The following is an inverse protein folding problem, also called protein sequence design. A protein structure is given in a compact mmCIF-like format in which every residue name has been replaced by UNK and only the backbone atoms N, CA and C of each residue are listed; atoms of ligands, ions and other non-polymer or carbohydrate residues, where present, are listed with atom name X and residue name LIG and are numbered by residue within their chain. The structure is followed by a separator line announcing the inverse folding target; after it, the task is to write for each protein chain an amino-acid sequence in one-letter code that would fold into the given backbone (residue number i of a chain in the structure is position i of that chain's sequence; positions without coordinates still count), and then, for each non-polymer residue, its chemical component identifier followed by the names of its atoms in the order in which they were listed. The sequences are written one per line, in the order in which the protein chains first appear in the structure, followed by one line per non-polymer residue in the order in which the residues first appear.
data_IF_117188370555
#
_entry.id   IF_117188370555
#
_cell.length_a   1.000
_cell.length_b   1.000
_cell.length_c   1.000
_cell.angle_alpha   90.00
_cell.angle_beta   90.00
_cell.angle_gamma   90.00
#
_symmetry.space_group_name_H-M   'P 1'
#
loop_
_entity.id
_entity.type
_entity.pdbx_description
1 polymer ?
#
# COMPACT_ATOMS: atom_id res chain seq x y z
N UNK A 1 85.93 25.68 -18.93
CA UNK A 1 84.28 25.42 -19.49
C UNK A 1 83.69 24.41 -18.80
N UNK A 2 82.80 25.57 -18.11
CA UNK A 2 81.69 25.14 -16.89
C UNK A 2 80.68 26.18 -16.85
N UNK A 3 79.63 25.70 -17.41
CA UNK A 3 78.03 26.55 -17.36
C UNK A 3 77.16 26.19 -16.62
N UNK A 4 76.98 27.26 -15.81
CA UNK A 4 76.14 27.00 -14.37
C UNK A 4 74.66 26.97 -15.68
N UNK A 5 73.76 26.09 -15.13
CA UNK A 5 72.30 25.51 -15.47
C UNK A 5 71.73 25.82 -14.23
N UNK A 6 70.23 27.02 -14.87
CA UNK A 6 69.49 27.22 -13.66
C UNK A 6 68.37 26.35 -13.26
N UNK A 7 67.95 26.41 -12.04
CA UNK A 7 66.53 25.52 -11.55
C UNK A 7 65.19 26.32 -11.74
N UNK A 8 64.65 25.08 -12.56
CA UNK A 8 63.38 25.84 -12.96
C UNK A 8 62.16 24.96 -12.28
N UNK A 9 62.15 25.01 -10.69
CA UNK A 9 61.02 23.93 -10.37
C UNK A 9 59.80 24.32 -10.91
N UNK A 10 58.94 23.06 -11.55
CA UNK A 10 57.76 23.34 -12.65
C UNK A 10 57.08 22.52 -11.36
N UNK A 11 56.23 23.51 -10.50
CA UNK A 11 54.74 22.59 -9.49
C UNK A 11 54.10 22.19 -10.70
N UNK A 12 53.92 20.84 -10.65
CA UNK A 12 52.25 20.68 -11.65
C UNK A 12 51.22 20.48 -10.84
N UNK A 13 50.53 21.34 -10.71
CA UNK A 13 49.41 21.67 -10.30
C UNK A 13 48.27 20.75 -11.21
N UNK A 14 47.94 19.52 -10.74
CA UNK A 14 47.11 18.57 -11.61
C UNK A 14 45.60 19.07 -10.78
N UNK A 15 44.95 20.01 -11.52
CA UNK A 15 43.40 20.65 -11.20
C UNK A 15 42.64 19.49 -12.18
N UNK A 16 42.23 18.21 -10.98
CA UNK A 16 40.96 17.56 -11.45
C UNK A 16 39.60 18.20 -11.28
N UNK A 17 39.10 18.78 -12.66
CA UNK A 17 37.97 19.29 -12.46
C UNK A 17 36.84 18.42 -12.30
N UNK A 18 36.31 18.14 -10.97
CA UNK A 18 35.10 17.40 -10.51
C UNK A 18 34.06 18.29 -11.45
N UNK A 19 33.80 18.07 -12.07
CA UNK A 19 32.27 18.27 -12.80
C UNK A 19 31.31 16.93 -12.15
N UNK A 20 30.84 17.61 -10.90
CA UNK A 20 29.86 17.33 -10.50
C UNK A 20 28.95 17.68 -11.04
N UNK A 21 28.33 16.71 -12.19
CA UNK A 21 27.09 16.74 -12.72
C UNK A 21 25.96 16.35 -11.54
N UNK A 22 25.54 17.57 -11.00
CA UNK A 22 24.00 17.32 -10.19
C UNK A 22 23.53 17.53 -11.00
N UNK A 23 23.16 16.69 -11.93
CA UNK A 23 21.76 16.77 -13.31
C UNK A 23 20.24 17.15 -12.66
N UNK A 24 20.18 18.07 -13.01
CA UNK A 24 18.49 19.08 -12.12
C UNK A 24 17.71 17.12 -12.53
N UNK A 25 17.41 17.09 -11.60
CA UNK A 25 15.99 16.17 -11.78
C UNK A 25 14.61 16.98 -12.30
N UNK A 26 14.58 16.83 -13.77
CA UNK A 26 13.83 17.50 -14.36
C UNK A 26 12.17 16.73 -14.57
N UNK A 27 11.72 16.72 -13.12
CA UNK A 27 10.68 15.94 -13.05
C UNK A 27 9.69 16.62 -12.55
N UNK A 28 8.51 15.98 -12.35
CA UNK A 28 7.18 17.22 -11.78
C UNK A 28 7.34 16.70 -10.07
N UNK A 29 7.14 17.56 -9.53
CA UNK A 29 6.55 17.33 -8.10
C UNK A 29 4.87 17.01 -8.07
N UNK A 30 4.40 15.48 -7.35
CA UNK A 30 3.18 15.17 -7.25
C UNK A 30 2.68 15.15 -5.81
N UNK A 31 1.58 16.06 -5.73
CA UNK A 31 1.74 16.70 -4.52
C UNK A 31 0.01 15.36 -4.16
N UNK A 32 0.01 14.90 -2.89
CA UNK A 32 -1.10 14.01 -2.52
C UNK A 32 -1.59 14.38 -1.46
N UNK A 33 -2.87 14.56 -1.30
CA UNK A 33 -3.17 14.40 0.06
C UNK A 33 -4.38 13.62 0.80
N UNK A 34 -3.33 12.68 2.05
CA UNK A 34 -4.03 11.50 2.75
C UNK A 34 -4.11 12.10 3.73
N UNK A 35 -5.53 10.98 4.04
CA UNK A 35 -5.90 11.45 6.10
C UNK A 35 -6.22 9.87 6.18
N UNK A 36 -5.52 9.46 7.15
CA UNK A 36 -5.95 8.26 8.33
C UNK A 36 -7.05 8.68 8.84
N UNK A 37 -8.45 7.44 8.00
CA UNK A 37 -9.76 7.61 8.67
C UNK A 37 -9.95 6.61 9.32
N UNK A 38 -10.78 6.41 10.34
CA UNK A 38 -10.99 5.66 11.22
C UNK A 38 -12.94 5.47 10.44
N UNK A 39 -13.19 4.07 10.17
CA UNK A 39 -14.67 3.82 9.26
C UNK A 39 -14.43 2.28 9.69
N UNK A 40 -15.70 1.69 9.13
CA UNK A 40 -16.98 0.36 9.84
C UNK A 40 -16.06 -0.14 8.50
N UNK A 41 -15.28 -1.00 8.51
CA UNK A 41 -14.81 -1.79 7.21
C UNK A 41 -15.85 -3.35 7.21
N UNK A 42 -16.77 -3.61 6.18
CA UNK A 42 -16.74 -4.77 5.53
C UNK A 42 -16.86 -5.69 5.29
N UNK A 43 -16.16 -6.71 5.44
CA UNK A 43 -15.27 -7.60 4.16
C UNK A 43 -16.43 -8.28 3.71
N UNK A 44 -17.69 -8.72 4.03
CA UNK A 44 -18.61 -9.12 2.99
C UNK A 44 -20.10 -8.66 2.63
N UNK A 45 -19.51 -7.07 2.10
CA UNK A 45 -20.97 -6.24 2.39
C UNK A 45 -22.58 -7.20 1.65
N UNK A 46 -22.30 -7.63 0.90
CA UNK A 46 -23.74 -8.71 0.09
C UNK A 46 -23.82 -9.71 1.60
N UNK A 47 -23.09 -10.33 2.60
CA UNK A 47 -23.93 -10.98 3.59
C UNK A 47 -23.96 -12.59 3.01
N UNK A 48 -23.52 -12.66 1.54
CA UNK A 48 -23.65 -13.91 0.78
C UNK A 48 -22.11 -14.42 0.29
N UNK A 49 -21.47 -15.81 0.63
CA UNK A 49 -20.27 -15.88 -0.20
C UNK A 49 -21.18 -16.44 -1.77
N UNK A 50 -20.57 -15.63 -2.34
CA UNK A 50 -21.12 -14.94 -3.41
C UNK A 50 -19.83 -16.04 -4.86
N UNK A 51 -19.18 -16.75 -4.14
CA UNK A 51 -18.37 -18.14 -4.74
C UNK A 51 -19.46 -19.07 -5.05
N UNK A 52 -19.95 -19.34 -3.77
CA UNK A 52 -21.37 -20.56 -3.77
C UNK A 52 -22.88 -20.42 -4.15
N UNK A 53 -23.30 -19.05 -3.76
CA UNK A 53 -24.35 -18.60 -3.99
C UNK A 53 -25.11 -19.11 -2.82
N UNK A 54 -24.48 -18.53 -1.20
CA UNK A 54 -25.08 -18.99 -0.14
C UNK A 54 -24.98 -17.92 0.64
N UNK A 55 -25.68 -18.10 1.91
CA UNK A 55 -25.51 -16.92 3.16
C UNK A 55 -24.61 -17.45 3.99
N UNK A 56 -24.16 -16.61 4.71
CA UNK A 56 -22.46 -16.91 5.57
C UNK A 56 -22.80 -17.97 6.64
N UNK A 57 -23.94 -17.97 7.05
CA UNK A 57 -24.11 -19.34 8.46
C UNK A 57 -24.46 -20.98 7.04
N UNK A 58 -24.52 -20.39 6.06
CA UNK A 58 -24.19 -22.01 5.18
C UNK A 58 -23.17 -22.46 4.33
N UNK A 59 -22.29 -21.45 4.77
CA UNK A 59 -20.88 -21.58 3.62
C UNK A 59 -19.85 -22.02 5.46
N UNK A 60 -20.01 -23.22 5.48
CA UNK A 60 -19.10 -23.94 6.27
C UNK A 60 -17.39 -22.83 6.26
N UNK A 61 -16.68 -22.34 5.10
CA UNK A 61 -15.55 -21.53 4.72
C UNK A 61 -16.13 -20.31 5.58
N UNK A 62 -16.96 -19.36 4.76
CA UNK A 62 -17.77 -17.91 5.25
C UNK A 62 -18.16 -17.74 6.72
N UNK A 63 -18.59 -18.82 7.26
CA UNK A 63 -19.15 -18.96 8.73
C UNK A 63 -18.14 -19.19 9.79
N UNK A 64 -16.97 -19.80 9.21
CA UNK A 64 -15.47 -19.50 10.44
C UNK A 64 -14.97 -18.18 10.14
N UNK A 65 -14.97 -17.38 9.53
CA UNK A 65 -14.74 -15.94 9.59
C UNK A 65 -15.59 -15.00 9.01
N UNK A 66 -16.70 -15.12 9.28
CA UNK A 66 -17.45 -13.93 8.94
C UNK A 66 -18.97 -13.97 9.89
N UNK A 67 -19.28 -15.41 10.09
CA UNK A 67 -20.17 -15.04 10.95
C UNK A 67 -20.32 -14.27 12.15
N UNK A 68 -21.24 -14.04 12.66
CA UNK A 68 -21.54 -13.05 13.99
C UNK A 68 -22.27 -14.11 15.01
N UNK A 69 -22.15 -14.44 16.69
CA UNK A 69 -22.75 -15.38 16.89
C UNK A 69 -23.30 -15.05 18.50
N UNK A 70 -22.63 -13.20 18.48
CA UNK A 70 -22.63 -12.73 19.92
C UNK A 70 -21.07 -13.67 20.27
N UNK A 71 -20.90 -14.27 19.80
CA UNK A 71 -18.81 -14.60 20.33
C UNK A 71 -18.01 -14.32 19.45
N UNK A 72 -18.26 -13.57 18.23
CA UNK A 72 -17.43 -13.67 16.76
C UNK A 72 -17.93 -12.38 16.73
N UNK A 73 -16.64 -11.66 16.07
CA UNK A 73 -17.12 -10.07 15.64
C UNK A 73 -17.74 -10.53 14.53
N UNK A 74 -17.64 -11.49 13.69
CA UNK A 74 -18.81 -11.53 12.40
C UNK A 74 -17.47 -10.74 11.18
N UNK A 75 -18.08 -10.09 10.31
CA UNK A 75 -17.16 -9.76 8.96
C UNK A 75 -17.13 -7.82 9.30
N UNK A 76 -17.39 -7.09 10.15
CA UNK A 76 -17.35 -5.85 10.16
C UNK A 76 -16.40 -5.16 11.06
N UNK A 77 -15.39 -4.72 10.68
CA UNK A 77 -14.54 -4.06 11.88
C UNK A 77 -14.13 -2.81 11.73
N UNK A 78 -14.29 -2.40 12.80
CA UNK A 78 -13.57 -0.18 12.89
C UNK A 78 -12.17 -0.85 12.67
N UNK A 79 -11.87 -0.04 11.63
CA UNK A 79 -10.29 0.60 11.32
C UNK A 79 -9.63 1.73 10.57
N UNK A 80 -8.24 1.92 10.92
CA UNK A 80 -7.84 2.94 10.57
C UNK A 80 -7.47 2.95 8.89
N UNK A 81 -7.60 3.68 7.67
CA UNK A 81 -7.77 3.28 6.17
C UNK A 81 -7.32 4.74 5.92
N UNK A 82 -5.97 5.01 4.77
CA UNK A 82 -5.83 6.25 3.98
C UNK A 82 -7.11 6.44 3.30
N UNK A 83 -7.11 7.49 3.17
CA UNK A 83 -8.44 8.28 2.08
C UNK A 83 -7.43 9.45 1.77
N UNK A 84 -7.76 9.61 0.03
CA UNK A 84 -7.28 10.42 -0.44
C UNK A 84 -8.31 12.00 0.17
N UNK A 85 -8.04 13.12 -0.23
CA UNK A 85 -8.44 14.42 -0.12
C UNK A 85 -8.03 15.25 -1.45
N UNK A 86 -9.23 16.29 -1.96
CA UNK A 86 -8.85 17.17 -2.85
C UNK A 86 -7.24 17.65 -3.08
N UNK A 87 -7.58 18.76 -1.42
CA UNK A 87 -6.49 19.60 -1.11
C UNK A 87 -6.20 19.32 0.40
N UNK A 88 -5.26 20.44 0.69
CA UNK A 88 -4.93 20.97 2.11
C UNK A 88 -5.97 20.97 3.38
N UNK A 89 -7.29 21.47 2.65
CA UNK A 89 -8.19 21.60 4.10
C UNK A 89 -8.82 20.05 4.32
N UNK A 90 -8.52 19.10 3.55
CA UNK A 90 -9.06 17.59 4.07
C UNK A 90 -10.83 17.34 4.16
N UNK A 91 -11.40 18.33 3.77
CA UNK A 91 -13.08 18.68 3.78
C UNK A 91 -13.99 17.59 2.60
N UNK A 92 -13.06 17.02 1.71
CA UNK A 92 -13.55 16.49 0.40
C UNK A 92 -12.61 15.53 0.00
N UNK A 93 -13.42 14.04 -0.19
CA UNK A 93 -12.51 13.05 0.07
C UNK A 93 -12.60 12.74 -1.55
N UNK A 94 -11.56 12.62 -2.46
CA UNK A 94 -11.17 12.08 -3.77
C UNK A 94 -12.19 11.09 -4.21
N UNK A 95 -12.20 11.16 -5.94
CA UNK A 95 -12.96 10.25 -6.17
C UNK A 95 -11.53 8.54 -5.78
N UNK A 96 -12.48 7.84 -5.74
CA UNK A 96 -11.79 6.39 -5.71
C UNK A 96 -12.39 5.21 -6.65
N UNK A 97 -11.61 3.88 -7.14
CA UNK A 97 -12.25 3.03 -7.75
C UNK A 97 -12.60 2.04 -6.73
N UNK A 98 -13.71 1.74 -6.78
CA UNK A 98 -14.38 0.76 -5.70
C UNK A 98 -13.75 -0.72 -5.69
N UNK A 99 -12.75 -1.28 -6.79
CA UNK A 99 -12.47 -2.34 -6.23
C UNK A 99 -10.83 -2.08 -5.43
N UNK A 100 -10.29 -0.62 -5.30
CA UNK A 100 -9.19 -0.33 -4.31
C UNK A 100 -9.95 -0.75 -2.96
N UNK A 101 -11.17 -1.46 -2.71
CA UNK A 101 -11.33 -1.89 -1.32
C UNK A 101 -10.80 -1.25 -0.08
N UNK A 102 -10.41 -1.85 0.26
CA UNK A 102 -9.75 -1.20 1.67
C UNK A 102 -8.31 -0.28 1.69
N UNK A 103 -7.74 -0.54 0.77
CA UNK A 103 -6.48 0.15 0.29
C UNK A 103 -6.40 2.09 0.19
N UNK A 104 -5.72 2.18 0.67
CA UNK A 104 -5.01 3.75 0.48
C UNK A 104 -5.26 4.58 -0.96
N UNK A 105 -5.34 5.29 -1.54
CA UNK A 105 -5.15 5.63 -2.38
C UNK A 105 -3.59 5.13 -3.50
N UNK A 106 -4.04 4.93 -4.82
CA UNK A 106 -2.68 4.98 -5.61
C UNK A 106 -2.05 6.24 -5.99
N UNK A 107 -0.87 6.10 -5.25
CA UNK A 107 0.17 6.90 -5.03
C UNK A 107 0.89 6.81 -6.98
N UNK A 108 1.18 7.64 -7.55
CA UNK A 108 1.41 7.48 -9.15
C UNK A 108 2.70 9.01 -9.64
N UNK A 109 3.51 8.43 -9.75
CA UNK A 109 4.83 8.93 -10.22
C UNK A 109 5.81 8.67 -11.25
N UNK A 110 6.17 9.09 -12.27
CA UNK A 110 7.70 9.02 -13.04
C UNK A 110 8.58 8.91 -12.56
N UNK A 111 9.50 8.23 -13.01
CA UNK A 111 11.20 8.27 -12.72
C UNK A 111 11.79 9.18 -13.17
N UNK A 112 12.09 10.33 -11.92
CA UNK A 112 12.82 11.58 -12.18
C UNK A 112 12.18 13.03 -11.32
N UNK A 113 10.91 12.10 -10.71
CA UNK A 113 9.47 13.31 -10.09
C UNK A 113 9.92 13.41 -8.82
N UNK A 114 9.39 13.87 -8.03
CA UNK A 114 9.12 14.31 -6.77
C UNK A 114 7.91 13.87 -6.06
N UNK A 115 7.30 13.04 -5.05
CA UNK A 115 6.42 13.36 -4.56
C UNK A 115 6.12 13.64 -3.15
N UNK A 116 5.37 14.75 -2.96
CA UNK A 116 4.99 15.09 -1.92
C UNK A 116 3.52 14.59 -1.12
N UNK A 117 3.63 14.08 -0.15
CA UNK A 117 2.26 14.03 0.64
C UNK A 117 1.75 14.08 1.80
N UNK A 118 1.40 15.19 2.03
CA UNK A 118 0.64 15.88 3.15
C UNK A 118 -0.63 15.29 3.80
N UNK A 119 0.45 13.94 5.23
CA UNK A 119 -0.48 13.43 5.56
C UNK A 119 -1.60 14.03 6.69
N UNK A 120 -2.57 13.86 7.41
CA UNK A 120 -3.33 14.06 8.50
C UNK A 120 -3.93 12.75 8.97
N UNK A 121 -3.17 13.00 10.26
CA UNK A 121 -4.07 11.89 11.07
C UNK A 121 -4.83 12.14 11.88
N UNK A 122 -6.08 11.64 11.26
CA UNK A 122 -7.61 11.85 11.53
C UNK A 122 -7.81 10.95 12.73
N UNK A 123 -7.23 9.48 12.47
CA UNK A 123 -7.58 8.68 13.13
C UNK A 123 -7.31 8.81 15.02
N UNK A 124 -7.29 7.79 15.84
CA UNK A 124 -7.11 7.95 17.61
C UNK A 124 -5.75 7.46 17.65
N UNK A 125 -5.05 6.77 16.86
CA UNK A 125 -3.75 6.47 17.26
C UNK A 125 -2.97 7.14 16.70
N UNK A 126 -1.42 7.38 16.91
CA UNK A 126 -0.46 7.34 16.13
C UNK A 126 -0.01 6.85 15.13
N UNK A 127 -0.02 7.49 13.20
CA UNK A 127 0.39 6.60 12.19
C UNK A 127 1.03 7.82 11.77
N UNK A 128 1.96 6.71 10.24
CA UNK A 128 2.71 7.84 9.66
C UNK A 128 2.47 7.36 8.00
N UNK A 129 3.23 7.89 7.16
CA UNK A 129 3.59 6.80 5.88
C UNK A 129 5.12 6.70 5.67
N UNK A 130 5.37 4.99 5.87
CA UNK A 130 6.52 5.35 5.37
C UNK A 130 6.53 4.32 3.80
N UNK A 131 6.94 5.08 2.89
CA UNK A 131 7.64 4.25 1.34
C UNK A 131 8.12 3.36 1.04
N UNK A 132 8.17 2.23 -0.04
CA UNK A 132 8.78 1.43 -0.21
C UNK A 132 9.35 2.20 -1.78
N UNK A 133 10.52 1.89 -2.16
CA UNK A 133 10.90 1.94 -3.76
C UNK A 133 11.56 3.27 -3.84
N UNK A 134 10.79 4.24 -3.06
CA UNK A 134 11.60 5.62 -3.20
C UNK A 134 12.82 6.28 -2.46
N UNK A 135 13.35 7.17 -2.69
CA UNK A 135 14.18 7.59 -1.96
C UNK A 135 14.37 9.01 -0.76
N UNK A 136 14.25 9.00 -0.02
CA UNK A 136 13.73 10.00 1.34
C UNK A 136 14.85 10.39 2.09
N UNK A 137 14.68 11.31 2.83
CA UNK A 137 15.55 11.76 4.11
C UNK A 137 14.90 10.77 5.21
N UNK A 138 15.82 11.02 6.53
CA UNK A 138 15.24 10.56 7.35
C UNK A 138 13.69 11.41 8.40
N UNK A 139 13.75 12.73 8.12
CA UNK A 139 12.75 13.12 8.51
C UNK A 139 11.63 12.61 7.53
N UNK A 140 11.96 12.25 6.14
CA UNK A 140 10.94 11.67 5.34
C UNK A 140 10.14 10.54 5.60
N UNK A 141 10.96 9.75 6.32
CA UNK A 141 11.27 7.85 6.47
C UNK A 141 9.79 7.56 6.68
N UNK A 142 9.47 8.15 7.97
CA UNK A 142 8.00 7.82 8.33
C UNK A 142 7.98 6.29 8.91
N UNK A 143 8.95 5.86 9.72
CA UNK A 143 8.87 4.95 10.11
C UNK A 143 9.67 5.17 12.11
N UNK A 144 9.18 4.83 12.88
CA UNK A 144 9.00 5.13 14.36
C UNK A 144 10.81 3.95 14.67
N UNK A 145 11.08 4.95 15.36
CA UNK A 145 12.33 4.23 15.60
C UNK A 145 13.01 4.95 16.76
N UNK A 146 13.63 4.01 18.43
CA UNK A 146 14.07 4.18 19.15
C UNK A 146 15.32 5.10 19.33
N UNK A 147 15.06 6.34 19.75
CA UNK A 147 15.89 7.53 19.18
C UNK A 147 16.04 8.26 18.40
N UNK A 148 15.09 8.33 17.28
CA UNK A 148 15.00 8.89 16.37
C UNK A 148 13.56 9.58 16.16
N UNK A 149 13.53 10.70 16.66
CA UNK A 149 12.33 11.53 16.67
C UNK A 149 12.46 12.46 16.00
N UNK A 150 12.14 12.21 14.90
CA UNK A 150 11.35 13.37 13.53
C UNK A 150 9.73 13.36 13.44
N UNK A 151 8.90 14.32 13.71
CA UNK A 151 7.82 14.40 13.64
C UNK A 151 7.12 13.60 12.84
N UNK A 152 7.32 13.23 11.43
CA UNK A 152 6.73 12.41 10.56
C UNK A 152 6.98 10.65 11.12
N UNK A 153 7.69 10.58 11.25
CA UNK A 153 8.11 9.32 12.38
C UNK A 153 6.79 8.71 13.08
N UNK A 154 6.00 9.72 13.48
CA UNK A 154 4.69 9.29 14.60
C UNK A 154 4.05 10.28 14.81
N UNK A 155 3.27 10.33 13.49
CA UNK A 155 1.87 11.86 13.79
C UNK A 155 1.00 11.34 14.61
N UNK A 156 0.67 12.60 15.92
CA UNK A 156 -0.42 12.30 16.44
C UNK A 156 -1.85 12.44 16.30
N UNK A 157 -2.61 12.13 16.85
CA UNK A 157 -4.08 12.60 16.63
C UNK A 157 -4.76 13.82 16.19
N UNK A 158 -4.93 14.46 14.68
CA UNK A 158 -5.10 15.58 14.43
C UNK A 158 -3.82 16.11 14.17
N UNK A 159 -2.94 16.24 14.04
CA UNK A 159 -1.35 16.76 13.67
C UNK A 159 -1.78 16.40 11.94
N UNK A 160 -0.63 17.08 11.21
CA UNK A 160 -0.70 17.09 10.03
C UNK A 160 1.03 16.85 9.47
N UNK A 161 1.73 15.96 8.64
CA UNK A 161 2.96 15.93 8.12
C UNK A 161 3.20 16.30 6.72
N UNK A 162 4.29 16.85 6.43
CA UNK A 162 4.22 16.81 4.82
C UNK A 162 5.60 15.80 4.18
N UNK A 163 5.56 14.57 3.80
CA UNK A 163 6.25 13.77 3.14
C UNK A 163 7.03 14.08 1.84
N UNK A 164 8.11 14.21 1.74
CA UNK A 164 8.91 14.19 0.37
C UNK A 164 9.11 13.18 0.23
N UNK A 165 9.52 12.52 -1.46
CA UNK A 165 9.79 11.59 -1.58
C UNK A 165 10.37 11.41 -3.55
N UNK A 166 11.95 11.50 -3.07
CA UNK A 166 12.44 11.30 -4.54
C UNK A 166 12.10 10.19 -5.61
N UNK A 167 11.96 10.05 -6.72
CA UNK A 167 11.82 8.95 -7.55
C UNK A 167 13.20 8.67 -8.23
N UNK A 168 14.13 8.10 -7.76
CA UNK A 168 15.21 7.17 -8.76
C UNK A 168 14.77 6.11 -9.53
N UNK A 169 15.78 6.30 -10.33
CA UNK A 169 15.89 5.53 -11.84
C UNK A 169 15.73 3.98 -10.93
N UNK A 170 16.42 3.56 -9.98
CA UNK A 170 15.93 1.83 -9.36
C UNK A 170 14.80 1.69 -8.74
N UNK A 171 13.88 3.09 -8.50
CA UNK A 171 12.50 2.68 -8.64
C UNK A 171 11.24 2.74 -9.61
N UNK A 172 11.84 2.72 -11.08
CA UNK A 172 11.46 2.72 -12.17
C UNK A 172 11.36 1.47 -12.99
N UNK A 173 11.02 1.10 -13.46
CA UNK A 173 11.01 0.04 -14.81
C UNK A 173 12.31 -0.05 -15.59
N UNK A 174 13.49 -1.08 -15.75
CA UNK A 174 14.01 -1.46 -16.46
C UNK A 174 14.17 -1.70 -17.95
N UNK A 175 15.07 -1.69 -18.91
CA UNK A 175 14.62 -2.18 -20.14
C UNK A 175 13.73 -2.25 -20.63
N UNK A 176 13.68 -4.06 -19.77
CA UNK A 176 12.93 -5.10 -20.24
C UNK A 176 11.50 -5.09 -19.45
N UNK A 177 11.37 -4.21 -18.47
CA UNK A 177 10.18 -4.76 -17.48
C UNK A 177 8.89 -3.59 -17.98
N UNK A 178 7.96 -4.17 -17.04
CA UNK A 178 6.67 -3.65 -17.93
C UNK A 178 6.96 -2.22 -17.89
N UNK A 179 6.14 -1.36 -18.67
CA UNK A 179 6.33 0.59 -18.49
C UNK A 179 5.80 1.46 -16.93
N UNK A 180 5.30 0.12 -16.07
CA UNK A 180 5.73 0.77 -14.44
C UNK A 180 5.84 -0.54 -13.56
N UNK A 181 6.16 -0.23 -12.14
CA UNK A 181 6.76 -0.85 -11.54
C UNK A 181 5.67 -0.36 -10.20
N UNK A 182 4.96 -1.30 -9.33
CA UNK A 182 4.49 -1.24 -8.00
C UNK A 182 5.08 -1.18 -6.90
N UNK A 183 5.16 -0.51 -6.09
CA UNK A 183 5.76 -0.89 -4.79
C UNK A 183 4.37 -0.10 -3.86
N UNK A 184 4.80 -0.61 -2.29
CA UNK A 184 3.57 -0.16 -1.25
C UNK A 184 4.36 0.96 -0.79
N UNK A 185 3.12 1.38 -0.05
CA UNK A 185 3.35 2.52 1.55
C UNK A 185 2.72 2.00 2.21
N UNK A 186 2.58 2.26 3.72
CA UNK A 186 2.01 1.78 4.67
C UNK A 186 2.26 3.05 6.44
N UNK A 187 1.34 2.66 6.99
CA UNK A 187 1.88 3.09 8.10
C UNK A 187 3.15 2.23 8.65
N UNK A 188 4.28 2.77 9.64
CA UNK A 188 5.37 2.24 10.34
C UNK A 188 5.77 2.44 11.63
N UNK A 189 4.32 3.04 12.89
CA UNK A 189 4.63 3.12 13.56
C UNK A 189 4.57 1.95 14.65
N UNK A 190 3.68 1.43 14.22
CA UNK A 190 3.44 -0.03 15.07
C UNK A 190 4.11 -1.26 14.52
N UNK A 191 4.38 -0.84 13.23
CA UNK A 191 4.91 -1.80 12.70
C UNK A 191 3.55 -2.82 11.85
N UNK A 192 3.67 -4.30 11.86
CA UNK A 192 2.14 -5.03 11.68
C UNK A 192 1.02 -4.67 12.14
N UNK A 193 1.09 -4.11 13.22
CA UNK A 193 -0.55 -3.57 13.51
C UNK A 193 -1.10 -1.81 12.87
N UNK A 194 -0.28 -1.26 12.37
CA UNK A 194 -0.99 -0.38 11.44
C UNK A 194 -1.16 -1.19 10.38
N UNK A 195 -0.16 -1.83 9.81
CA UNK A 195 -1.12 -2.39 8.46
C UNK A 195 -2.47 -3.33 8.74
N UNK A 196 -2.16 -4.24 9.45
CA UNK A 196 -3.59 -5.25 9.92
C UNK A 196 -4.58 -4.14 10.64
N UNK A 197 -4.37 -3.07 10.96
CA UNK A 197 -5.25 -2.03 11.40
C UNK A 197 -5.95 -1.47 10.22
N UNK A 198 -5.60 -1.49 9.01
CA UNK A 198 -6.16 -0.97 7.60
C UNK A 198 -5.19 0.16 6.82
N UNK A 199 -3.63 0.45 7.56
CA UNK A 199 -3.18 1.32 7.03
C UNK A 199 -1.96 1.16 5.79
N UNK A 200 -2.55 0.88 4.87
CA UNK A 200 -1.35 0.41 3.25
C UNK A 200 -2.06 0.60 2.40
N UNK A 201 -1.57 0.89 1.14
CA UNK A 201 -1.62 1.59 0.13
C UNK A 201 -0.44 1.22 -1.00
N UNK A 202 -0.76 1.61 -2.09
CA UNK A 202 0.44 1.42 -3.56
C UNK A 202 1.33 2.85 -3.93
N UNK A 203 2.09 2.47 -4.79
CA UNK A 203 2.93 3.36 -5.20
C UNK A 203 3.17 2.82 -6.88
N UNK A 204 2.55 3.34 -7.78
CA UNK A 204 2.77 3.23 -9.15
C UNK A 204 3.84 3.86 -9.56
N UNK A 205 5.41 3.62 -10.07
CA UNK A 205 6.32 4.09 -10.71
C UNK A 205 6.39 3.80 -12.12
N UNK A 206 5.90 5.11 -13.15
CA UNK A 206 6.28 4.90 -14.67
C UNK A 206 7.83 5.21 -15.24
N UNK A 207 7.85 4.46 -15.91
CA UNK A 207 8.81 5.12 -16.84
C UNK A 207 8.61 6.97 -17.14
N UNK A 208 9.86 7.79 -17.70
CA UNK A 208 9.38 9.23 -18.24
C UNK A 208 8.14 9.08 -19.76
N UNK A 209 7.29 9.89 -19.05
CA UNK A 209 6.69 9.80 -20.02
C UNK A 209 5.23 8.59 -20.21
N UNK A 210 5.17 7.78 -19.46
CA UNK A 210 4.19 7.01 -19.71
C UNK A 210 3.05 7.31 -18.46
N UNK A 211 3.00 8.22 -17.46
CA UNK A 211 1.95 8.12 -16.28
C UNK A 211 0.57 8.77 -17.26
N UNK A 212 0.77 9.64 -18.06
CA UNK A 212 -0.07 10.47 -18.54
C UNK A 212 -1.04 9.21 -19.56
N UNK A 213 -0.52 7.73 -19.90
CA UNK A 213 -1.00 7.07 -20.97
C UNK A 213 -2.11 6.45 -19.08
N UNK A 214 -1.57 6.10 -18.08
CA UNK A 214 -1.98 5.55 -17.03
C UNK A 214 -2.86 6.09 -16.29
N UNK A 215 -3.48 6.95 -16.29
CA UNK A 215 -3.93 8.32 -15.01
C UNK A 215 -5.58 7.62 -14.85
N UNK A 216 -5.91 7.35 -13.69
CA UNK A 216 -7.71 7.10 -13.42
C UNK A 216 -8.77 8.08 -13.24
N UNK A 217 -7.85 9.35 -13.50
CA UNK A 217 -7.84 10.57 -13.36
C UNK A 217 -8.99 11.32 -14.60
N UNK A 218 -8.82 10.45 -15.63
CA UNK A 218 -8.92 10.82 -17.01
C UNK A 218 -9.35 9.22 -17.68
N UNK A 219 -10.85 9.16 -17.52
CA UNK A 219 -10.95 7.62 -18.12
C UNK A 219 -10.57 7.62 -19.52
N UNK A 220 -10.17 6.44 -19.89
CA UNK A 220 -9.25 6.76 -21.23
C UNK A 220 -10.97 6.44 -22.24
N UNK A 221 -11.04 7.42 -23.35
CA UNK A 221 -12.50 7.73 -23.81
C UNK A 221 -12.70 5.94 -24.07
N UNK A 222 -13.71 5.88 -24.49
CA UNK A 222 -14.41 4.61 -25.10
C UNK A 222 -13.76 4.35 -26.64
N UNK A 223 -12.37 3.68 -26.38
CA UNK A 223 -11.99 3.14 -27.63
C UNK A 223 -10.08 3.55 -27.52
N UNK A 224 -10.37 4.44 -26.82
CA UNK A 224 -8.75 4.48 -26.73
C UNK A 224 -7.56 3.22 -26.59
N UNK A 225 -6.64 3.35 -27.03
CA UNK A 225 -5.37 2.47 -26.57
C UNK A 225 -5.21 2.77 -25.78
N UNK A 226 -4.96 3.07 -24.32
CA UNK A 226 -4.73 2.96 -23.11
C UNK A 226 -5.41 1.94 -21.86
N UNK A 227 -4.61 1.01 -21.82
CA UNK A 227 -4.67 -0.06 -20.76
C UNK A 227 -5.22 0.65 -19.47
N UNK A 228 -6.50 -0.73 -19.17
CA UNK A 228 -7.30 -0.61 -17.46
C UNK A 228 -6.06 -1.26 -16.92
N UNK A 229 -5.50 -0.16 -15.96
CA UNK A 229 -5.25 -0.27 -14.62
C UNK A 229 -5.85 -1.17 -13.14
N UNK A 230 -5.60 -2.19 -12.74
CA UNK A 230 -6.06 -2.78 -11.60
C UNK A 230 -4.74 -3.40 -10.73
N UNK A 231 -5.11 -3.26 -9.47
CA UNK A 231 -4.53 -3.58 -8.47
C UNK A 231 -5.21 -4.25 -7.40
N UNK A 232 -4.66 -4.85 -7.03
CA UNK A 232 -4.32 -6.31 -6.19
C UNK A 232 -3.40 -6.67 -4.77
N UNK A 233 -3.93 -6.82 -3.81
CA UNK A 233 -3.59 -6.80 -2.54
C UNK A 233 -3.94 -8.17 -2.32
N UNK A 234 -3.38 -9.40 -2.06
CA UNK A 234 -3.76 -10.44 -1.22
C UNK A 234 -3.09 -10.52 -0.13
N UNK A 235 -3.83 -10.60 1.22
CA UNK A 235 -3.42 -10.24 2.42
C UNK A 235 -4.26 -11.25 3.80
N UNK A 236 -3.67 -11.99 4.23
CA UNK A 236 -4.57 -12.33 5.24
C UNK A 236 -4.42 -10.98 6.85
N UNK A 237 -5.60 -10.45 6.53
CA UNK A 237 -6.30 -9.37 7.75
C UNK A 237 -6.06 -10.01 8.81
N UNK A 238 -5.12 -9.72 10.07
CA UNK A 238 -5.23 -10.39 10.84
C UNK A 238 -5.86 -9.29 12.10
N UNK A 239 -7.23 -9.74 12.03
CA UNK A 239 -7.58 -8.30 13.40
C UNK A 239 -7.02 -8.55 14.60
N UNK A 240 -6.89 -9.69 14.81
CA UNK A 240 -6.27 -9.79 16.51
C UNK A 240 -5.41 -8.89 16.89
N UNK A 241 -4.39 -8.36 15.59
CA UNK A 241 -3.41 -7.41 15.76
C UNK A 241 -3.79 -6.52 15.68
N UNK A 242 -5.16 -5.72 15.14
CA UNK A 242 -5.65 -4.42 14.77
C UNK A 242 -5.43 -3.71 16.71
N UNK A 243 -5.36 -2.32 16.47
CA UNK A 243 -5.38 -1.34 17.39
C UNK A 243 -7.11 -1.25 17.51
N UNK A 244 -7.89 -1.81 16.77
CA UNK A 244 -9.28 -1.72 17.16
C UNK A 244 -10.01 -2.88 17.63
N UNK A 245 -9.03 -4.07 17.52
CA UNK A 245 -10.02 -5.24 17.91
C UNK A 245 -10.46 -5.39 19.30
N UNK A 246 -10.07 -4.44 20.72
CA UNK A 246 -10.94 -4.05 21.86
C UNK A 246 -11.86 -3.95 21.59
N UNK A 247 -11.99 -2.91 20.87
CA UNK A 247 -13.16 -1.89 20.28
C UNK A 247 -14.60 -2.72 19.69
N UNK A 248 -13.89 -3.87 18.96
CA UNK A 248 -14.77 -4.46 17.98
C UNK A 248 -14.98 -5.53 18.53
N UNK A 249 -14.01 -6.16 19.53
CA UNK A 249 -14.69 -6.88 20.24
C UNK A 249 -15.67 -6.70 20.70
N UNK A 250 -15.31 -5.94 21.93
CA UNK A 250 -16.82 -5.17 23.15
C UNK A 250 -17.96 -4.80 22.74
N UNK A 251 -17.87 -4.26 21.41
CA UNK A 251 -19.17 -3.08 21.28
C UNK A 251 -20.22 -4.02 19.92
N UNK A 252 -19.25 -5.23 19.33
CA UNK A 252 -19.81 -6.45 18.07
C UNK A 252 -19.89 -7.45 18.84
N UNK A 253 -19.90 -8.55 19.78
CA UNK A 253 -20.04 -9.11 20.68
C UNK A 253 -21.08 -9.15 21.82
N UNK A 254 -20.94 -10.20 22.59
CA UNK A 254 -21.67 -10.44 23.93
C UNK A 254 -21.18 -10.41 24.83
N UNK A 255 -19.30 -10.62 24.69
CA UNK A 255 -18.42 -10.56 25.53
C UNK A 255 -18.18 -9.47 26.23
N UNK A 256 -17.81 -9.47 27.49
CA UNK A 256 -17.86 -8.38 28.90
C UNK A 256 -16.41 -8.31 29.07
N UNK A 257 -15.64 -6.93 28.78
CA UNK A 257 -14.48 -6.61 29.37
C UNK A 257 -13.64 -7.68 30.26
N UNK A 258 -14.54 -7.83 31.17
CA UNK A 258 -13.60 -9.05 32.72
C UNK A 258 -13.34 -10.19 31.35
N UNK A 259 -13.77 -10.52 30.28
CA UNK A 259 -13.48 -11.94 29.88
C UNK A 259 -12.94 -11.70 28.61
N UNK A 260 -12.59 -10.44 28.13
CA UNK A 260 -11.68 -10.20 26.90
C UNK A 260 -10.27 -10.84 26.86
N UNK A 261 -9.57 -11.36 27.71
CA UNK A 261 -8.35 -11.87 27.72
C UNK A 261 -8.33 -13.12 27.90
N UNK A 262 -9.60 -13.84 28.02
CA UNK A 262 -9.71 -15.02 27.93
C UNK A 262 -10.18 -15.28 26.75
N UNK A 263 -11.19 -14.91 26.08
CA UNK A 263 -11.48 -14.97 24.45
C UNK A 263 -10.49 -14.84 23.80
N UNK A 264 -9.65 -13.69 23.85
CA UNK A 264 -8.90 -13.44 22.93
C UNK A 264 -7.37 -14.71 22.69
N UNK A 265 -8.05 -15.73 24.02
CA UNK A 265 -6.91 -16.47 23.59
C UNK A 265 -7.77 -18.31 23.38
N UNK A 266 -8.89 -17.96 22.86
CA UNK A 266 -9.70 -19.29 22.56
C UNK A 266 -9.61 -19.17 20.77
N UNK A 267 -8.67 -20.32 20.01
CA UNK A 267 -8.29 -20.16 18.91
C UNK A 267 -9.64 -20.01 17.82
N UNK A 268 -10.86 -20.57 17.88
CA UNK A 268 -11.85 -20.16 17.32
C UNK A 268 -11.86 -18.88 17.25
N UNK A 269 -12.29 -17.90 18.32
CA UNK A 269 -12.16 -16.76 17.91
C UNK A 269 -10.83 -16.01 17.31
N UNK A 270 -9.30 -16.33 17.43
CA UNK A 270 -8.87 -15.98 16.69
C UNK A 270 -8.53 -16.44 15.03
N UNK A 271 -8.82 -17.58 15.13
CA UNK A 271 -9.53 -17.87 13.83
C UNK A 271 -10.24 -17.23 12.98
N UNK A 272 -11.00 -16.96 13.54
CA UNK A 272 -12.37 -15.62 13.15
C UNK A 272 -12.26 -14.65 12.79
N UNK A 273 -10.82 -13.81 13.13
CA UNK A 273 -10.08 -12.76 12.80
C UNK A 273 -8.95 -12.76 11.86
N UNK A 274 -9.29 -13.58 10.95
CA UNK A 274 -8.07 -14.04 9.95
C UNK A 274 -8.63 -13.49 8.51
N UNK A 275 -8.96 -12.26 7.94
CA UNK A 275 -9.50 -12.52 6.94
C UNK A 275 -8.90 -12.71 5.81
N UNK A 276 -8.94 -13.50 5.07
CA UNK A 276 -8.16 -14.49 3.72
C UNK A 276 -8.67 -13.04 2.56
N UNK A 277 -7.89 -12.14 2.35
CA UNK A 277 -8.71 -11.44 2.00
C UNK A 277 -8.09 -10.69 0.28
N UNK A 278 -9.00 -10.57 -1.03
CA UNK A 278 -8.26 -9.37 -2.08
C UNK A 278 -8.69 -8.23 -1.76
N UNK A 279 -8.01 -7.05 -1.61
CA UNK A 279 -8.34 -5.83 -1.31
C UNK A 279 -9.10 -5.64 -0.12
N UNK A 280 -8.86 -6.47 0.57
CA UNK A 280 -10.31 -6.45 2.13
C UNK A 280 -11.48 -7.08 1.94
N UNK A 281 -11.86 -8.08 0.65
CA UNK A 281 -12.84 -7.92 0.67
C UNK A 281 -12.90 -10.15 0.33
N UNK A 282 -13.51 -10.62 1.28
CA UNK A 282 -13.96 -11.80 1.07
C UNK A 282 -15.08 -12.80 0.30
N UNK A 283 -14.80 -13.81 -0.48
CA UNK A 283 -15.85 -14.85 -0.78
C UNK A 283 -16.80 -14.40 -1.92
N UNK A 284 -15.53 -13.82 -2.67
CA UNK A 284 -16.37 -12.80 -3.74
C UNK A 284 -16.99 -11.65 -4.08
N UNK A 285 -16.58 -11.20 -3.05
CA UNK A 285 -16.94 -9.20 -2.60
C UNK A 285 -16.68 -8.37 -3.10
N UNK A 286 -15.05 -8.65 -3.74
CA UNK A 286 -14.47 -7.52 -4.63
C UNK A 286 -15.14 -7.23 -5.59
N UNK A 287 -16.16 -5.94 -5.53
CA UNK A 287 -16.77 -5.25 -6.72
C UNK A 287 -15.78 -4.47 -7.51
N UNK A 288 -16.15 -3.93 -8.54
CA UNK A 288 -15.68 -2.36 -9.62
C UNK A 288 -14.55 -3.11 -10.67
N UNK A 289 -14.04 -4.45 -10.40
CA UNK A 289 -12.80 -5.20 -11.06
C UNK A 289 -14.08 -5.76 -12.63
N UNK A 290 -13.97 -4.21 -12.94
CA UNK A 290 -14.65 -4.69 -14.56
C UNK A 290 -13.71 -4.31 -15.84
N UNK A 291 -13.30 -5.27 -16.54
CA UNK A 291 -12.42 -5.29 -17.60
C UNK A 291 -12.98 -5.41 -18.90
N UNK A 292 -12.02 -5.14 -20.21
CA UNK A 292 -13.09 -4.99 -21.57
C UNK A 292 -12.29 -5.72 -22.15
N UNK A 293 -13.34 -6.71 -23.05
CA UNK A 293 -12.65 -7.96 -23.87
C UNK A 293 -12.40 -7.71 -24.94
N UNK A 294 -11.12 -8.01 -25.24
CA UNK A 294 -10.13 -7.43 -25.93
C UNK A 294 -9.18 -6.09 -26.55
N UNK A 295 -9.24 -5.83 -24.71
CA UNK A 295 -8.12 -5.11 -24.55
C UNK A 295 -6.87 -4.90 -23.77
N UNK A 296 -5.96 -4.70 -23.49
CA UNK A 296 -5.07 -4.73 -22.69
C UNK A 296 -5.39 -4.55 -21.13
N UNK A 297 -4.97 -5.14 -20.22
CA UNK A 297 -5.10 -4.39 -18.94
C UNK A 297 -3.90 -4.95 -17.89
N UNK A 298 -3.65 -3.98 -17.03
CA UNK A 298 -1.98 -3.95 -16.59
C UNK A 298 -2.98 -4.37 -15.28
N UNK A 299 -2.22 -5.35 -14.30
CA UNK A 299 -2.83 -6.02 -12.99
C UNK A 299 -1.72 -6.20 -12.28
N UNK A 300 -1.84 -4.93 -11.39
CA UNK A 300 -0.32 -5.19 -10.53
C UNK A 300 -0.86 -6.08 -9.18
N UNK A 301 0.01 -6.76 -8.76
CA UNK A 301 -0.23 -7.93 -7.76
C UNK A 301 0.86 -7.51 -6.90
N UNK A 302 0.78 -7.72 -5.20
CA UNK A 302 1.71 -7.97 -4.39
C UNK A 302 1.48 -8.33 -3.17
N UNK A 303 1.87 -9.33 -2.66
CA UNK A 303 2.20 -9.81 -1.24
C UNK A 303 2.93 -9.09 -0.48
N UNK A 304 2.71 -8.75 0.85
CA UNK A 304 3.28 -7.89 1.65
C UNK A 304 4.22 -9.20 2.70
N UNK A 305 5.42 -9.04 1.88
CA UNK A 305 6.95 -10.09 2.17
C UNK A 305 7.32 -9.48 3.92
N UNK A 306 6.76 -8.59 4.02
CA UNK A 306 7.45 -7.96 5.72
C UNK A 306 6.36 -8.56 7.19
N UNK A 307 5.49 -9.52 7.06
CA UNK A 307 4.36 -10.30 7.61
C UNK A 307 4.85 -11.31 8.41
N UNK A 308 5.03 -11.32 9.76
CA UNK A 308 5.53 -12.47 10.45
C UNK A 308 4.39 -13.47 10.50
N UNK A 309 3.86 -13.62 9.99
CA UNK A 309 2.92 -15.26 9.98
C UNK A 309 3.69 -15.99 9.43
N UNK A 310 3.99 -17.42 9.95
CA UNK A 310 4.38 -18.75 8.88
C UNK A 310 3.58 -19.37 8.00
N UNK A 311 2.28 -18.60 7.90
CA UNK A 311 1.14 -18.94 6.93
C UNK A 311 1.24 -18.48 5.16
N UNK A 312 1.94 -17.53 5.35
CA UNK A 312 1.88 -16.53 3.86
C UNK A 312 2.71 -17.32 2.89
N UNK A 313 1.79 -18.47 2.29
CA UNK A 313 2.32 -18.49 1.05
C UNK A 313 0.86 -18.55 0.19
N UNK A 314 1.32 -17.79 -1.14
CA UNK A 314 -0.35 -17.58 -1.97
C UNK A 314 0.24 -17.68 -3.41
N UNK A 315 -0.53 -17.95 -3.84
CA UNK A 315 -0.59 -18.35 -5.60
C UNK A 315 -1.95 -18.16 -5.90
N UNK A 316 -1.64 -17.25 -6.96
CA UNK A 316 -3.30 -16.73 -7.50
C UNK A 316 -3.28 -17.23 -8.88
N UNK A 317 -4.62 -17.47 -9.47
CA UNK A 317 -4.40 -18.19 -10.47
C UNK A 317 -5.96 -17.13 -10.87
N UNK A 318 -5.45 -16.65 -12.43
CA UNK A 318 -6.42 -15.98 -13.28
C UNK A 318 -7.28 -16.84 -13.85
N UNK A 319 -8.74 -17.29 -13.95
CA UNK A 319 -9.04 -18.26 -14.67
C UNK A 319 -9.72 -17.74 -16.04
N UNK A 320 -9.43 -17.97 -17.09
CA UNK A 320 -10.16 -17.30 -18.36
C UNK A 320 -10.77 -18.69 -19.14
N UNK A 321 -11.71 -18.14 -19.83
CA UNK A 321 -12.81 -18.28 -20.44
C UNK A 321 -12.17 -18.36 -21.76
N UNK A 322 -11.48 -19.01 -22.49
CA UNK A 322 -10.74 -19.17 -24.08
C UNK A 322 -9.50 -19.42 -24.22
N UNK A 323 -8.59 -20.02 -25.10
CA UNK A 323 -7.69 -20.99 -24.94
C UNK A 323 -6.53 -20.08 -24.32
N UNK A 324 -6.20 -21.09 -23.33
CA UNK A 324 -5.15 -21.15 -22.86
C UNK A 324 -4.56 -19.68 -22.37
N UNK A 325 -4.66 -19.43 -21.07
CA UNK A 325 -4.04 -18.73 -20.45
C UNK A 325 -3.84 -19.25 -18.89
N UNK A 326 -3.43 -20.11 -18.33
CA UNK A 326 -3.16 -20.45 -16.76
C UNK A 326 -1.84 -19.30 -16.55
N UNK A 327 -2.30 -18.36 -15.98
CA UNK A 327 -0.63 -18.08 -15.57
C UNK A 327 -0.68 -18.38 -14.28
N UNK A 328 0.64 -19.13 -13.74
CA UNK A 328 0.98 -19.33 -12.82
C UNK A 328 2.12 -18.49 -12.44
N UNK A 329 1.78 -17.13 -11.16
CA UNK A 329 2.82 -16.36 -11.28
C UNK A 329 3.71 -17.41 -10.24
N UNK A 330 4.76 -17.24 -10.03
CA UNK A 330 5.78 -17.39 -8.99
C UNK A 330 6.04 -15.61 -8.75
N UNK A 331 5.84 -15.08 -8.12
CA UNK A 331 6.45 -14.11 -7.71
C UNK A 331 7.63 -13.95 -6.99
N UNK A 332 8.74 -13.79 -8.25
CA UNK A 332 9.99 -13.89 -7.43
C UNK A 332 10.39 -12.72 -6.66
N UNK A 333 11.13 -13.25 -5.65
CA UNK A 333 11.02 -12.42 -4.63
C UNK A 333 12.65 -11.71 -5.18
N UNK A 334 12.98 -10.32 -5.01
CA UNK A 334 13.77 -9.93 -4.89
C UNK A 334 14.08 -9.16 -3.30
N UNK A 335 14.85 -9.95 -2.76
CA UNK A 335 15.27 -9.67 -1.39
C UNK A 335 16.45 -8.82 -1.83
N UNK A 336 16.80 -7.62 -1.10
CA UNK A 336 17.42 -6.80 -1.19
C UNK A 336 18.73 -7.31 -0.29
N UNK A 337 19.71 -7.10 -0.23
CA UNK A 337 20.91 -7.93 0.19
C UNK A 337 20.78 -6.79 1.90
#
# INVERSE_FOLDING_TARGET
MLFPVPWGLAISTFFMLQFTFSAALNGTIRTYYVGAVEEDWDYMPTGIDLINGVEIDQSPQAATVAAHNGQRIGHVYTKAMFREFTDDTFAVQARRPQWLGMLGPVIRAEVGDTVEVTFKNMASNNHSIHPHGLRYSKPNEGVAMTGQEFGGNSVPPGETWTYTWEVPERAGPGPLDPPSLAWTYHSDVSGAQDIYSGLVGAIIVYRPGELAKHTLDNPAPRGSDQNEEVLTLFMIVDENLSFYIDGNTLNRTNILRGELQVNRLDLGFQESNLKHAINGRLFGNLEGLNLTVGREARCNHWETSKMPTHRTGMATLLHGQGKGLMFYLFCQHRQNP
#
